data_IF_843604887795
#
_entry.id   IF_843604887795
#
_cell.length_a   1.000
_cell.length_b   1.000
_cell.length_c   1.000
_cell.angle_alpha   90.00
_cell.angle_beta   90.00
_cell.angle_gamma   90.00
#
_symmetry.space_group_name_H-M   'P 1'
#
loop_
_entity.id
_entity.type
_entity.pdbx_description
1 polymer ?
#
# COMPACT_ATOMS: atom_id res chain seq x y z
N UNK A 1 -33.54 -67.85 35.24
CA UNK A 1 -32.06 -68.09 34.10
C UNK A 1 -31.76 -67.30 33.48
N UNK A 2 -30.92 -66.70 33.55
CA UNK A 2 -30.00 -66.46 32.83
C UNK A 2 -30.28 -64.34 32.76
N UNK A 3 -29.63 -63.99 33.24
CA UNK A 3 -27.87 -62.99 33.27
C UNK A 3 -27.37 -62.48 32.16
N UNK A 4 -26.82 -60.94 32.53
CA UNK A 4 -25.99 -60.77 31.48
C UNK A 4 -26.54 -59.18 30.98
N UNK A 5 -26.30 -58.10 31.05
CA UNK A 5 -25.04 -57.13 31.61
C UNK A 5 -24.77 -56.16 30.32
N UNK A 6 -24.83 -54.93 30.59
CA UNK A 6 -24.02 -53.84 30.43
C UNK A 6 -23.92 -53.47 28.91
N UNK A 7 -24.68 -52.10 28.96
CA UNK A 7 -24.32 -50.64 27.97
C UNK A 7 -23.90 -49.95 28.22
N UNK A 8 -22.42 -49.91 28.67
CA UNK A 8 -21.96 -48.77 29.08
C UNK A 8 -21.54 -47.24 27.74
N UNK A 9 -21.93 -46.31 29.22
CA UNK A 9 -21.76 -45.15 28.80
C UNK A 9 -20.81 -44.77 27.67
N UNK A 10 -20.90 -44.44 26.53
CA UNK A 10 -19.69 -43.42 26.00
C UNK A 10 -19.78 -41.87 25.68
N UNK A 11 -19.03 -41.03 26.99
CA UNK A 11 -19.09 -39.69 26.71
C UNK A 11 -18.20 -39.96 25.63
N UNK A 12 -18.19 -39.47 24.90
CA UNK A 12 -17.46 -38.45 23.89
C UNK A 12 -17.20 -37.12 23.99
N UNK A 13 -16.64 -36.54 25.03
CA UNK A 13 -16.23 -34.96 24.67
C UNK A 13 -15.45 -35.00 23.61
N UNK A 14 -16.04 -33.87 22.76
CA UNK A 14 -15.65 -33.57 21.85
C UNK A 14 -15.75 -31.39 22.23
N UNK A 15 -14.50 -31.53 22.36
CA UNK A 15 -13.50 -29.89 22.55
C UNK A 15 -14.71 -28.90 21.37
N UNK A 16 -14.92 -28.17 22.58
CA UNK A 16 -15.07 -26.27 22.19
C UNK A 16 -14.67 -25.97 20.48
N UNK A 17 -14.92 -26.26 19.43
CA UNK A 17 -14.03 -25.57 18.61
C UNK A 17 -14.29 -24.09 18.59
N UNK A 18 -13.57 -23.43 19.43
CA UNK A 18 -13.64 -22.13 19.67
C UNK A 18 -13.75 -21.72 18.55
N UNK A 19 -14.83 -21.15 17.45
CA UNK A 19 -14.77 -20.29 16.14
C UNK A 19 -13.83 -18.99 16.59
N UNK A 20 -12.25 -18.78 16.13
CA UNK A 20 -11.46 -17.97 16.06
C UNK A 20 -12.03 -16.97 14.98
N UNK A 21 -13.04 -16.03 15.19
CA UNK A 21 -13.31 -14.94 14.50
C UNK A 21 -11.79 -14.52 14.28
N UNK A 22 -11.79 -14.82 12.98
CA UNK A 22 -10.65 -14.31 12.12
C UNK A 22 -10.89 -12.64 12.35
N UNK A 23 -10.12 -12.20 12.93
CA UNK A 23 -10.14 -10.50 13.18
C UNK A 23 -10.44 -9.81 12.00
N UNK A 24 -10.74 -9.29 11.69
CA UNK A 24 -10.71 -8.21 10.43
C UNK A 24 -9.62 -7.51 10.22
N UNK A 25 -8.90 -7.70 9.51
CA UNK A 25 -7.58 -7.62 8.83
C UNK A 25 -6.87 -6.10 9.34
N UNK A 26 -6.63 -6.04 10.47
CA UNK A 26 -6.41 -4.57 10.73
C UNK A 26 -4.96 -3.99 9.83
N UNK A 27 -4.68 -2.72 8.86
CA UNK A 27 -3.15 -2.61 8.96
C UNK A 27 -2.54 -1.96 9.62
N UNK A 28 -1.02 -2.55 9.51
CA UNK A 28 -0.12 -1.86 10.68
C UNK A 28 0.13 -0.40 9.62
N UNK A 29 0.14 0.16 10.88
CA UNK A 29 0.66 2.02 10.82
C UNK A 29 1.76 1.73 10.23
N UNK A 30 2.25 2.50 8.90
CA UNK A 30 4.15 2.43 9.42
C UNK A 30 3.87 4.05 9.55
N UNK A 31 5.41 4.20 10.09
CA UNK A 31 5.44 5.75 10.47
C UNK A 31 6.43 6.49 9.17
N UNK A 32 5.93 7.15 8.53
CA UNK A 32 6.54 8.00 7.32
C UNK A 32 7.05 9.24 8.06
N UNK A 33 8.35 9.48 7.91
CA UNK A 33 9.33 10.35 8.00
C UNK A 33 9.51 11.27 7.03
N UNK A 34 10.06 11.06 5.78
CA UNK A 34 10.47 10.68 4.49
C UNK A 34 12.02 12.18 4.82
N UNK A 35 12.60 11.21 5.74
CA UNK A 35 14.07 12.08 6.19
C UNK A 35 14.73 11.44 4.79
N UNK A 36 16.33 12.01 4.62
CA UNK A 36 17.10 11.52 3.37
C UNK A 36 17.75 10.14 3.49
N UNK A 37 18.33 9.47 4.98
CA UNK A 37 18.67 8.65 5.38
C UNK A 37 17.39 7.26 5.49
N UNK A 38 16.37 7.72 5.73
CA UNK A 38 14.88 6.78 5.88
C UNK A 38 13.97 6.38 4.93
N UNK A 39 13.78 7.32 3.57
CA UNK A 39 12.86 7.18 2.84
C UNK A 39 12.32 5.71 2.02
N UNK A 40 13.79 5.17 1.65
CA UNK A 40 14.19 3.78 1.45
C UNK A 40 13.36 3.11 2.05
N UNK A 41 13.97 2.84 3.16
CA UNK A 41 13.53 1.88 4.48
C UNK A 41 12.29 2.15 4.19
N UNK A 42 11.61 3.06 4.28
CA UNK A 42 10.43 3.36 4.63
C UNK A 42 9.53 2.50 3.92
N UNK A 43 9.48 3.28 2.56
CA UNK A 43 9.28 2.39 1.21
C UNK A 43 9.35 0.83 0.96
N UNK A 44 10.30 0.56 1.76
CA UNK A 44 10.55 -0.92 1.37
C UNK A 44 9.67 -1.73 2.57
N UNK A 45 9.21 -0.49 3.70
CA UNK A 45 8.30 -1.68 5.13
C UNK A 45 6.61 -1.48 4.38
N UNK A 46 6.62 -0.52 3.66
CA UNK A 46 4.97 -0.21 2.85
C UNK A 46 4.98 -1.45 1.95
N UNK A 47 6.10 -1.60 1.14
CA UNK A 47 5.67 -2.98 0.70
C UNK A 47 5.83 -3.91 1.31
N UNK A 48 6.28 -4.02 2.37
CA UNK A 48 6.49 -5.69 3.07
C UNK A 48 4.85 -5.57 3.19
N UNK A 49 4.05 -4.68 3.88
CA UNK A 49 2.96 -4.50 4.82
C UNK A 49 1.75 -4.78 3.50
N UNK A 50 1.85 -3.74 2.36
CA UNK A 50 1.13 -4.86 1.25
C UNK A 50 1.22 -5.80 0.43
N UNK A 51 2.68 -6.41 0.53
CA UNK A 51 2.73 -8.07 0.28
C UNK A 51 2.60 -8.92 1.18
N UNK A 52 2.37 -8.64 2.26
CA UNK A 52 1.50 -9.29 3.69
C UNK A 52 0.48 -9.55 3.22
N UNK A 53 -0.74 -8.77 3.00
CA UNK A 53 -1.91 -8.81 2.02
C UNK A 53 -1.75 -9.13 0.80
N UNK A 54 -0.88 -9.82 0.31
CA UNK A 54 -0.60 -10.38 -1.20
C UNK A 54 -0.99 -9.04 -1.98
N UNK A 55 -0.86 -7.85 -1.78
CA UNK A 55 -1.43 -6.75 -2.51
C UNK A 55 -2.83 -6.46 -3.08
N UNK A 56 -3.54 -7.32 -2.16
CA UNK A 56 -4.96 -7.26 -2.77
C UNK A 56 -5.65 -6.42 -1.09
N UNK A 57 -6.94 -5.41 -1.85
CA UNK A 57 -7.70 -4.39 -0.88
C UNK A 57 -9.17 -4.69 -1.18
N UNK A 58 -9.61 -4.78 0.07
CA UNK A 58 -11.05 -4.84 -0.27
C UNK A 58 -12.13 -3.61 -0.29
N UNK A 59 -12.37 -3.48 -1.16
CA UNK A 59 -13.37 -2.21 -1.30
C UNK A 59 -14.50 -1.88 -0.57
N UNK A 60 -14.73 -1.10 0.85
CA UNK A 60 -16.03 -1.71 2.12
C UNK A 60 -16.96 -0.64 1.08
N UNK A 61 -17.03 0.34 0.20
CA UNK A 61 -17.97 1.49 -0.26
C UNK A 61 -18.60 0.79 -1.29
N UNK A 62 -18.14 -0.18 -2.10
CA UNK A 62 -18.62 -0.99 -3.40
C UNK A 62 -19.17 -2.20 -3.02
N UNK A 63 -18.95 -2.67 -1.77
CA UNK A 63 -19.18 -4.07 -1.42
C UNK A 63 -19.30 -5.24 -2.19
N UNK A 64 -18.36 -4.90 -3.46
CA UNK A 64 -18.07 -5.72 -4.58
C UNK A 64 -17.10 -6.90 -4.19
N UNK A 65 -17.46 -8.55 -4.24
CA UNK A 65 -16.78 -9.23 -3.94
C UNK A 65 -15.31 -9.44 -4.19
N UNK A 66 -15.30 -8.59 -5.40
CA UNK A 66 -13.73 -8.60 -6.09
C UNK A 66 -13.14 -8.05 -5.64
N UNK A 67 -11.73 -8.16 -5.09
CA UNK A 67 -10.49 -7.70 -4.28
C UNK A 67 -9.78 -6.90 -5.49
N UNK A 68 -9.94 -5.80 -5.24
CA UNK A 68 -8.48 -4.59 -6.41
C UNK A 68 -7.39 -5.28 -5.04
N UNK A 69 -6.40 -5.23 -6.56
CA UNK A 69 -5.06 -5.67 -6.53
C UNK A 69 -3.95 -4.55 -7.11
N UNK A 70 -3.27 -4.46 -6.44
CA UNK A 70 -2.16 -3.62 -6.69
C UNK A 70 -1.30 -4.23 -7.97
N UNK A 71 -1.38 -3.28 -9.23
CA UNK A 71 -0.39 -4.13 -10.37
C UNK A 71 0.90 -3.31 -10.78
N UNK A 72 1.77 -3.87 -11.30
CA UNK A 72 2.90 -2.87 -11.94
C UNK A 72 2.42 -1.61 -12.77
N UNK A 73 0.93 -1.79 -13.66
CA UNK A 73 1.19 -1.08 -14.49
C UNK A 73 -0.09 0.13 -14.08
N UNK A 74 -0.72 -0.01 -13.00
CA UNK A 74 -0.90 0.87 -12.30
C UNK A 74 -0.26 1.88 -11.46
N UNK A 75 1.32 0.90 -10.90
CA UNK A 75 2.14 1.77 -10.34
C UNK A 75 3.09 2.55 -11.05
N UNK A 76 3.05 2.04 -12.66
CA UNK A 76 4.04 2.34 -13.52
C UNK A 76 3.15 3.76 -14.59
N UNK A 77 2.00 3.44 -14.31
CA UNK A 77 1.40 5.12 -14.73
C UNK A 77 1.82 6.27 -14.04
N UNK A 78 1.97 5.98 -12.60
CA UNK A 78 2.39 6.95 -11.30
C UNK A 78 3.68 7.02 -12.05
N UNK A 79 4.59 6.36 -11.96
CA UNK A 79 6.36 6.19 -11.98
C UNK A 79 6.50 7.18 -13.36
N UNK A 80 5.72 6.83 -14.28
CA UNK A 80 6.26 7.74 -15.71
C UNK A 80 5.98 9.61 -15.45
N UNK A 81 4.85 10.06 -14.29
CA UNK A 81 4.96 10.99 -14.39
C UNK A 81 6.43 11.84 -13.05
N UNK A 82 6.36 10.83 -12.53
CA UNK A 82 7.65 11.38 -11.79
C UNK A 82 9.12 11.31 -11.82
N UNK A 83 9.50 10.50 -13.20
CA UNK A 83 10.72 10.91 -13.94
C UNK A 83 10.96 12.02 -15.06
N UNK A 84 9.04 12.35 -15.70
CA UNK A 84 9.24 13.79 -16.33
C UNK A 84 9.47 14.74 -14.98
N UNK A 85 9.01 14.76 -14.04
CA UNK A 85 9.13 15.74 -12.81
C UNK A 85 10.60 15.83 -12.29
N UNK A 86 11.36 14.57 -12.01
CA UNK A 86 12.67 14.42 -11.24
C UNK A 86 13.94 15.62 -12.85
N UNK A 87 13.45 14.83 -13.89
CA UNK A 87 14.25 15.96 -15.17
C UNK A 87 14.38 17.25 -15.50
N UNK A 88 12.94 17.31 -15.16
CA UNK A 88 12.98 18.85 -15.29
C UNK A 88 13.08 19.94 -13.81
N UNK A 89 13.12 19.00 -13.18
CA UNK A 89 13.76 19.56 -11.52
C UNK A 89 15.10 19.88 -11.76
N UNK A 90 15.88 18.65 -12.27
CA UNK A 90 17.58 18.68 -12.00
C UNK A 90 17.70 20.04 -13.47
N UNK A 91 17.27 19.97 -14.31
CA UNK A 91 17.31 20.82 -15.45
C UNK A 91 17.24 22.43 -15.36
N UNK A 92 15.50 22.60 -14.88
CA UNK A 92 15.10 23.43 -15.09
C UNK A 92 14.97 24.27 -13.55
N UNK A 93 15.11 23.93 -12.43
CA UNK A 93 14.47 23.84 -10.97
C UNK A 93 13.53 23.43 -10.40
N UNK A 94 13.13 23.77 -9.02
CA UNK A 94 11.82 23.50 -8.60
C UNK A 94 10.38 24.25 -9.29
N UNK A 95 11.09 25.52 -9.33
CA UNK A 95 9.61 26.07 -9.96
C UNK A 95 8.68 25.66 -11.14
N UNK A 96 9.59 25.17 -11.80
CA UNK A 96 8.97 24.56 -13.56
C UNK A 96 8.32 23.62 -13.11
N UNK A 97 8.40 22.64 -11.99
CA UNK A 97 7.49 21.63 -11.53
C UNK A 97 5.96 21.77 -10.95
N UNK A 98 5.89 22.87 -10.41
CA UNK A 98 5.11 23.45 -9.63
C UNK A 98 3.43 22.84 -10.26
N UNK A 99 3.12 23.13 -11.27
CA UNK A 99 1.69 22.69 -12.01
C UNK A 99 1.45 21.33 -12.42
N UNK A 100 3.09 20.86 -12.47
CA UNK A 100 3.04 19.00 -12.34
C UNK A 100 3.13 18.25 -11.07
N UNK A 101 3.64 18.91 -9.79
CA UNK A 101 3.19 18.36 -8.97
C UNK A 101 1.62 18.37 -8.68
N UNK A 102 0.83 19.42 -9.10
CA UNK A 102 -0.02 19.60 -8.69
C UNK A 102 -0.82 18.86 -9.23
N UNK A 103 -0.87 18.54 -10.82
CA UNK A 103 -1.61 17.46 -11.46
C UNK A 103 -1.30 15.85 -11.05
N UNK A 104 0.07 15.98 -10.53
CA UNK A 104 0.53 14.87 -10.00
C UNK A 104 -0.34 14.02 -8.84
N UNK A 105 -0.71 15.54 -8.17
CA UNK A 105 -1.82 15.23 -6.72
C UNK A 105 -2.99 14.72 -7.20
N UNK A 106 -3.37 15.32 -8.03
CA UNK A 106 -4.94 15.15 -8.90
C UNK A 106 -4.85 13.84 -9.56
N UNK A 107 -3.95 13.24 -10.20
CA UNK A 107 -3.54 12.04 -10.80
C UNK A 107 -3.50 10.65 -9.27
N UNK A 108 -2.99 10.90 -8.64
CA UNK A 108 -2.89 10.15 -7.02
C UNK A 108 -4.60 9.97 -6.68
N UNK A 109 -5.38 11.18 -6.44
CA UNK A 109 -6.55 11.09 -5.40
C UNK A 109 -7.23 10.55 -6.77
N UNK A 110 -7.43 10.72 -8.10
CA UNK A 110 -7.83 9.55 -9.28
C UNK A 110 -7.82 8.16 -9.36
N UNK A 111 -7.00 8.09 -9.37
CA UNK A 111 -6.46 6.35 -9.53
C UNK A 111 -6.76 5.68 -8.01
N UNK A 112 -6.92 6.58 -7.04
CA UNK A 112 -7.34 6.33 -5.74
C UNK A 112 -8.56 5.61 -5.65
N UNK A 113 -9.05 6.35 -5.78
CA UNK A 113 -11.16 6.63 -6.10
C UNK A 113 -11.58 5.32 -7.52
N UNK A 114 -10.67 5.02 -8.44
CA UNK A 114 -10.72 4.10 -9.62
C UNK A 114 -10.75 2.61 -8.31
N UNK A 115 -9.22 2.38 -7.68
CA UNK A 115 -8.79 1.40 -7.47
C UNK A 115 -8.46 1.42 -5.58
N UNK A 116 -9.07 0.12 -4.94
CA UNK A 116 -8.60 0.43 -3.42
C UNK A 116 -7.43 -0.13 -2.73
N UNK A 117 -6.77 -1.01 -3.94
CA UNK A 117 -5.15 -1.13 -3.77
C UNK A 117 -4.37 -0.02 -3.67
N UNK A 118 -4.75 0.69 -4.72
CA UNK A 118 -3.97 2.12 -4.77
C UNK A 118 -3.77 2.89 -4.17
N UNK A 119 -5.60 2.83 -3.64
CA UNK A 119 -5.87 4.18 -2.64
C UNK A 119 -5.03 3.51 -1.09
N UNK A 120 -4.63 2.02 -1.20
CA UNK A 120 -4.13 1.76 0.41
C UNK A 120 -2.53 1.92 0.19
N UNK A 121 -2.27 2.01 -1.03
CA UNK A 121 -0.79 1.98 -1.13
C UNK A 121 -0.48 4.14 -1.23
N UNK A 122 -1.27 4.60 -1.60
CA UNK A 122 -1.08 6.07 -1.10
C UNK A 122 -1.25 6.30 0.12
N UNK A 123 -2.21 5.86 1.13
CA UNK A 123 -2.19 5.58 2.48
C UNK A 123 -1.36 5.39 3.53
N UNK A 124 -0.50 4.24 2.75
CA UNK A 124 0.35 3.78 3.83
C UNK A 124 1.70 4.48 3.76
N UNK A 125 1.71 4.90 2.01
CA UNK A 125 3.01 5.64 1.81
C UNK A 125 3.44 7.04 1.89
N UNK A 126 1.91 7.49 2.59
CA UNK A 126 1.74 8.94 2.81
C UNK A 126 2.06 9.65 1.90
N UNK A 127 1.87 9.28 0.39
CA UNK A 127 2.08 10.17 -0.49
C UNK A 127 1.67 11.48 -0.70
N UNK A 128 0.03 11.64 -0.26
CA UNK A 128 -0.55 12.98 -0.44
C UNK A 128 0.01 13.98 0.15
N UNK A 129 0.36 13.65 1.45
CA UNK A 129 0.88 14.15 2.33
C UNK A 129 2.44 14.77 2.15
N UNK A 130 3.13 14.22 1.90
CA UNK A 130 4.72 14.06 0.97
C UNK A 130 4.40 15.30 0.04
N UNK A 131 4.03 15.04 -1.04
CA UNK A 131 3.81 15.93 -2.25
C UNK A 131 2.95 16.97 -1.83
N UNK A 132 2.06 17.35 -0.86
CA UNK A 132 1.87 18.51 -0.18
C UNK A 132 3.07 19.05 0.53
N UNK A 133 4.08 18.86 1.42
CA UNK A 133 4.80 19.29 1.81
C UNK A 133 6.44 19.96 0.43
N UNK A 134 6.16 18.73 -0.24
CA UNK A 134 7.34 19.16 -1.54
C UNK A 134 7.05 20.22 -2.27
N UNK A 135 5.39 20.40 -2.52
CA UNK A 135 4.93 21.16 -3.25
C UNK A 135 4.59 22.50 -2.68
N UNK A 136 4.59 22.91 -1.22
CA UNK A 136 4.83 24.32 -0.48
C UNK A 136 6.49 24.91 -0.51
N UNK A 137 7.27 23.96 0.03
CA UNK A 137 8.68 24.11 0.40
C UNK A 137 9.45 24.44 -0.84
N UNK A 138 8.93 23.58 -2.51
CA UNK A 138 9.60 24.59 -3.50
C UNK A 138 11.05 24.31 -3.62
N UNK A 139 11.67 22.93 -3.21
CA UNK A 139 12.92 22.51 -2.77
C UNK A 139 13.05 21.43 -3.78
N UNK A 140 14.59 21.71 -4.22
CA UNK A 140 14.78 21.20 -5.22
C UNK A 140 15.50 19.83 -4.93
N UNK A 141 15.97 19.64 -3.62
CA UNK A 141 16.28 18.61 -3.02
C UNK A 141 15.14 17.47 -2.33
N UNK A 142 13.96 18.18 -1.75
CA UNK A 142 12.91 17.47 -1.39
C UNK A 142 11.85 16.84 -2.88
N UNK A 143 12.29 17.87 -4.04
CA UNK A 143 10.94 16.85 -4.93
C UNK A 143 11.92 15.97 -5.55
N UNK A 144 13.50 15.79 -5.62
CA UNK A 144 14.44 14.61 -6.36
C UNK A 144 13.65 13.42 -5.53
N UNK A 145 14.19 13.76 -3.45
CA UNK A 145 13.78 12.92 -3.10
C UNK A 145 12.86 12.18 -2.72
N UNK A 146 11.23 12.86 -3.45
CA UNK A 146 9.86 12.34 -3.78
C UNK A 146 10.27 11.12 -4.89
N UNK A 147 10.74 11.84 -6.02
CA UNK A 147 11.24 10.72 -7.35
C UNK A 147 11.74 9.48 -6.69
N UNK A 148 12.89 9.55 -5.94
CA UNK A 148 13.54 8.32 -5.34
C UNK A 148 12.38 7.53 -4.65
N UNK A 149 11.94 8.20 -3.53
CA UNK A 149 10.75 7.64 -2.77
C UNK A 149 10.19 6.98 -4.05
N UNK A 150 9.47 7.34 -4.88
CA UNK A 150 8.32 6.55 -5.78
C UNK A 150 9.08 5.55 -6.83
N UNK A 151 10.03 5.98 -6.95
CA UNK A 151 11.22 4.72 -7.44
C UNK A 151 11.39 3.51 -6.63
N UNK A 152 11.72 4.03 -5.58
CA UNK A 152 11.72 2.98 -4.14
C UNK A 152 10.74 2.23 -4.05
N UNK A 153 9.48 2.54 -3.97
CA UNK A 153 7.62 1.51 -3.92
C UNK A 153 8.34 0.65 -5.03
N UNK A 154 8.53 1.63 -6.21
CA UNK A 154 7.96 0.29 -7.36
C UNK A 154 9.47 -0.96 -7.75
N UNK A 155 10.43 -0.31 -6.96
CA UNK A 155 11.45 -1.44 -6.94
C UNK A 155 10.96 -2.23 -5.93
N UNK A 156 11.30 -2.17 -4.86
CA UNK A 156 10.23 -3.09 -3.81
C UNK A 156 8.92 -3.57 -4.08
N UNK A 157 8.21 -2.86 -4.90
CA UNK A 157 7.20 -4.08 -5.23
C UNK A 157 6.91 -4.76 -6.19
N UNK A 158 8.21 -4.82 -7.17
CA UNK A 158 8.57 -5.62 -7.98
C UNK A 158 9.88 -6.70 -7.93
N UNK A 159 10.77 -6.27 -6.54
CA UNK A 159 11.10 -7.39 -5.77
C UNK A 159 10.82 -8.50 -5.07
N UNK A 160 9.27 -7.76 -4.64
CA UNK A 160 8.75 -8.17 -3.70
C UNK A 160 7.61 -9.25 -3.91
N UNK A 161 7.60 -9.70 -5.31
CA UNK A 161 6.72 -10.87 -6.74
C UNK A 161 5.09 -9.70 -7.07
N UNK A 162 5.67 -8.68 -6.89
CA UNK A 162 4.13 -7.33 -7.69
C UNK A 162 3.65 -8.35 -8.98
N UNK A 163 2.75 -8.38 -9.61
CA UNK A 163 2.32 -8.76 -10.88
C UNK A 163 1.99 -7.76 -12.05
N UNK A 164 2.73 -7.68 -12.93
CA UNK A 164 2.54 -7.31 -14.13
C UNK A 164 0.64 -6.82 -14.20
#
# INVERSE_FOLDING_TARGET
MYSGNNCRSKNFGRTNSSKRHSTEEEWRKIPITFTQDKYVQEAENVIKELKDKNFKCYNKVTKKKEKDTLTTNQIRNLLSLTSTIYDETLNQGAQSVTDRLAYLRIQFVYQSGRNAAVKKLVELADILNILSQVQQKKDKQLIIRFCHYMEALVAYFKYYGGKD
#
